data_IF_716522848028
#
_entry.id   IF_716522848028
#
_cell.length_a   1.000
_cell.length_b   1.000
_cell.length_c   1.000
_cell.angle_alpha   90.00
_cell.angle_beta   90.00
_cell.angle_gamma   90.00
#
_symmetry.space_group_name_H-M   'P 1'
#
loop_
_entity.id
_entity.type
_entity.pdbx_description
1 polymer ?
#
# COMPACT_ATOMS: atom_id res chain seq x y z
N UNK A 1 -14.31 -23.78 -22.54
CA UNK A 1 -13.39 -22.34 -21.24
C UNK A 1 -12.77 -23.74 -20.92
N UNK A 2 -11.51 -23.35 -20.81
CA UNK A 2 -10.50 -23.94 -19.78
C UNK A 2 -10.54 -23.53 -18.42
N UNK A 3 -10.69 -23.97 -17.35
CA UNK A 3 -11.09 -23.46 -15.93
C UNK A 3 -9.62 -22.52 -15.52
N UNK A 4 -9.44 -21.48 -15.41
CA UNK A 4 -8.17 -21.43 -14.62
C UNK A 4 -8.38 -21.68 -13.67
N UNK A 5 -6.55 -22.33 -13.61
CA UNK A 5 -5.74 -22.99 -12.39
C UNK A 5 -5.83 -22.14 -10.69
N UNK A 6 -6.80 -22.41 -10.09
CA UNK A 6 -6.82 -21.51 -8.73
C UNK A 6 -6.22 -21.46 -8.34
N UNK A 7 -4.73 -22.57 -8.02
CA UNK A 7 -4.18 -22.83 -7.20
C UNK A 7 -2.77 -21.06 -7.35
N UNK A 8 -2.87 -20.45 -8.13
CA UNK A 8 -2.29 -19.56 -9.00
C UNK A 8 -2.76 -18.42 -8.53
N UNK A 9 -3.68 -17.62 -7.55
CA UNK A 9 -4.05 -16.94 -6.60
C UNK A 9 -4.90 -16.65 -6.26
N UNK A 10 -4.95 -15.74 -5.13
CA UNK A 10 -5.81 -15.49 -3.83
C UNK A 10 -6.48 -14.83 -4.14
N UNK A 11 -7.41 -14.63 -3.06
CA UNK A 11 -8.61 -13.87 -2.92
C UNK A 11 -8.40 -12.92 -1.98
N UNK A 12 -8.54 -11.69 -2.64
CA UNK A 12 -8.37 -10.73 -1.43
C UNK A 12 -9.68 -10.00 -1.23
N UNK A 13 -10.19 -10.28 0.30
CA UNK A 13 -11.47 -9.69 0.47
C UNK A 13 -11.10 -7.92 0.49
N UNK A 14 -12.65 -7.58 0.86
CA UNK A 14 -12.40 -5.92 1.25
C UNK A 14 -11.77 -5.88 2.48
N UNK A 15 -11.24 -4.51 2.85
CA UNK A 15 -10.24 -4.27 3.54
C UNK A 15 -9.35 -4.47 4.02
N UNK A 16 -8.38 -5.14 2.91
CA UNK A 16 -6.90 -5.84 2.96
C UNK A 16 -5.95 -5.05 2.43
N UNK A 17 -5.01 -5.88 2.83
CA UNK A 17 -3.17 -5.20 2.35
C UNK A 17 -2.98 -6.39 1.36
N UNK A 18 -2.58 -6.11 -0.27
CA UNK A 18 -1.87 -6.91 -0.70
C UNK A 18 -0.88 -5.85 -1.08
N UNK A 19 0.79 -7.30 -1.01
CA UNK A 19 1.78 -6.75 -1.57
C UNK A 19 3.10 -7.83 -2.37
N UNK A 20 3.44 -7.57 -3.16
CA UNK A 20 4.46 -8.07 -3.67
C UNK A 20 6.57 -8.33 -3.08
N UNK A 21 6.58 -8.87 -2.13
CA UNK A 21 7.99 -9.37 -1.48
C UNK A 21 8.72 -8.49 -2.24
N UNK A 22 8.86 -9.23 -3.74
CA UNK A 22 10.23 -8.88 -4.68
C UNK A 22 9.95 -7.35 -5.13
N UNK A 23 9.04 -6.51 -4.84
CA UNK A 23 8.91 -5.27 -5.77
C UNK A 23 8.08 -3.95 -4.86
N UNK A 24 7.89 -4.61 -3.67
CA UNK A 24 7.35 -3.32 -2.42
C UNK A 24 8.73 -2.39 -2.26
N UNK A 25 9.97 -2.28 -2.70
CA UNK A 25 10.75 -1.11 -2.88
C UNK A 25 10.43 -0.31 -3.84
N UNK A 26 9.20 -0.77 -5.30
CA UNK A 26 8.93 0.24 -6.11
C UNK A 26 7.67 0.49 -5.44
N UNK A 27 6.90 0.65 -5.19
CA UNK A 27 5.40 0.78 -4.35
C UNK A 27 4.76 -0.29 -4.82
N UNK A 28 4.86 -1.44 -5.05
CA UNK A 28 3.92 -2.86 -5.52
C UNK A 28 3.45 -2.91 -4.00
N UNK A 29 2.40 -2.50 -3.46
CA UNK A 29 1.00 -2.35 -2.65
C UNK A 29 -0.03 -2.05 -2.73
N UNK A 30 -0.69 -2.40 -2.08
CA UNK A 30 -2.24 -1.81 -2.83
C UNK A 30 -3.36 -2.40 -1.36
N UNK A 31 -4.06 -1.09 -0.86
CA UNK A 31 -5.17 -1.39 -0.28
C UNK A 31 -6.46 -1.35 -1.17
N UNK A 32 -7.49 -2.58 -0.95
CA UNK A 32 -8.67 -3.29 -1.29
C UNK A 32 -9.72 -2.55 -0.60
N UNK A 33 -9.61 -1.18 -0.98
CA UNK A 33 -11.03 -0.41 -0.43
C UNK A 33 -12.12 -0.31 -1.37
N UNK A 34 -12.43 -1.77 -2.25
CA UNK A 34 -14.09 -2.00 -2.89
C UNK A 34 -14.58 -3.14 -2.13
N UNK A 35 -16.10 -2.65 -2.12
CA UNK A 35 -17.04 -3.65 -1.60
C UNK A 35 -16.97 -5.01 -2.35
N UNK A 36 -15.62 -5.48 -3.26
CA UNK A 36 -15.95 -6.73 -3.38
C UNK A 36 -14.67 -7.07 -3.38
N UNK A 37 -14.33 -8.99 -3.44
CA UNK A 37 -13.48 -9.38 -3.42
C UNK A 37 -12.60 -9.71 -5.11
N UNK A 38 -11.44 -9.08 -4.72
CA UNK A 38 -10.24 -9.11 -6.16
C UNK A 38 -9.36 -10.42 -6.05
N UNK A 39 -8.75 -10.87 -7.33
CA UNK A 39 -7.55 -11.76 -6.79
C UNK A 39 -6.61 -10.33 -7.31
N UNK A 40 -5.41 -11.57 -6.70
CA UNK A 40 -3.90 -11.10 -6.85
C UNK A 40 -2.93 -12.37 -7.07
N UNK A 41 -1.64 -12.61 -7.84
CA UNK A 41 -1.06 -13.36 -7.84
C UNK A 41 -0.69 -14.18 -6.45
N UNK A 42 -0.15 -15.83 -6.31
CA UNK A 42 -0.01 -16.05 -5.41
C UNK A 42 1.81 -15.64 -4.81
N UNK A 43 1.80 -14.84 -5.97
CA UNK A 43 3.22 -14.35 -5.45
C UNK A 43 2.91 -12.76 -4.38
N UNK A 44 1.74 -12.49 -4.01
CA UNK A 44 1.50 -11.55 -3.01
C UNK A 44 1.09 -11.97 -1.93
N UNK A 45 1.86 -11.12 -0.77
CA UNK A 45 1.27 -11.25 0.90
C UNK A 45 0.15 -11.25 1.14
N UNK A 46 -0.99 -11.14 1.28
CA UNK A 46 -2.42 -10.81 1.66
C UNK A 46 -2.05 -10.59 3.37
N UNK A 47 -2.81 -9.27 3.54
CA UNK A 47 -2.85 -9.67 5.27
C UNK A 47 -3.81 -8.41 5.68
N UNK A 48 -4.46 -8.47 6.56
CA UNK A 48 -5.44 -7.59 7.77
C UNK A 48 -4.66 -7.08 9.13
N UNK A 49 -5.14 -5.68 9.22
CA UNK A 49 -4.90 -4.97 10.05
C UNK A 49 -6.07 -5.60 11.63
N UNK A 50 -5.36 -5.37 12.83
CA UNK A 50 -6.20 -5.91 13.85
C UNK A 50 -7.03 -4.52 14.27
N UNK A 51 -7.97 -4.37 14.97
CA UNK A 51 -8.77 -3.35 15.90
C UNK A 51 -8.06 -1.95 16.14
N UNK A 52 -7.21 -2.09 16.65
CA UNK A 52 -6.10 -1.35 17.10
C UNK A 52 -5.09 -0.07 16.04
N UNK A 53 -5.36 -0.65 14.80
CA UNK A 53 -5.00 -0.28 13.54
C UNK A 53 -5.44 0.31 12.46
N UNK A 54 -5.72 1.24 12.76
CA UNK A 54 -6.76 1.98 11.30
C UNK A 54 -5.92 1.85 10.22
N UNK A 55 -6.62 1.18 9.16
CA UNK A 55 -6.19 0.53 7.84
C UNK A 55 -5.61 2.33 7.14
N UNK A 56 -6.19 3.28 6.61
CA UNK A 56 -6.13 4.10 6.70
C UNK A 56 -4.49 4.64 7.23
N UNK A 57 -4.53 5.22 7.89
CA UNK A 57 -3.14 5.29 8.97
C UNK A 57 -1.90 4.66 8.67
N UNK A 58 -2.67 3.34 8.33
CA UNK A 58 -1.55 2.19 7.90
C UNK A 58 -1.16 2.40 6.33
N UNK A 59 -1.76 2.30 5.74
CA UNK A 59 -1.18 3.11 4.64
C UNK A 59 -1.00 3.99 4.29
N UNK A 60 -1.11 5.25 4.95
CA UNK A 60 -0.03 6.72 4.49
C UNK A 60 1.36 6.07 4.97
N UNK A 61 1.53 5.33 5.96
CA UNK A 61 2.95 5.14 6.80
C UNK A 61 3.43 4.05 5.36
N UNK A 62 2.76 3.46 5.06
CA UNK A 62 4.08 2.41 4.02
C UNK A 62 4.45 3.25 2.66
N UNK A 63 3.50 4.89 2.93
CA UNK A 63 4.28 5.79 1.40
C UNK A 63 5.50 6.57 2.10
N UNK A 64 5.44 6.20 3.74
CA UNK A 64 6.69 7.02 4.05
C UNK A 64 7.67 6.97 4.01
N UNK A 65 8.63 7.66 4.12
CA UNK A 65 10.20 7.55 3.90
C UNK A 65 10.57 6.42 5.44
N UNK A 66 10.05 6.22 6.41
CA UNK A 66 10.42 5.10 7.66
C UNK A 66 10.36 3.96 6.80
N UNK A 67 9.03 3.87 6.33
CA UNK A 67 8.99 2.47 5.74
C UNK A 67 9.82 2.48 4.53
N UNK A 68 10.21 3.06 3.77
CA UNK A 68 10.93 2.61 2.92
C UNK A 68 12.56 2.14 3.43
N UNK A 69 13.24 3.12 4.60
CA UNK A 69 14.19 2.45 5.39
C UNK A 69 13.79 1.51 5.95
N UNK A 70 12.66 0.98 6.48
CA UNK A 70 12.50 -0.49 6.55
C UNK A 70 12.98 -1.62 5.69
N UNK A 71 12.06 -1.16 4.48
CA UNK A 71 12.75 -2.48 3.15
C UNK A 71 14.10 -2.25 3.06
N UNK A 72 14.48 -1.27 3.10
CA UNK A 72 16.30 -0.99 3.05
C UNK A 72 16.83 -2.08 4.31
N UNK A 73 16.40 -1.97 5.00
CA UNK A 73 16.85 -2.72 6.27
C UNK A 73 17.03 -4.08 6.69
N UNK A 74 15.75 -4.24 5.98
CA UNK A 74 14.89 -5.91 6.29
C UNK A 74 15.68 -6.55 5.26
N UNK A 75 15.08 -5.80 3.76
CA UNK A 75 14.87 -7.01 2.56
C UNK A 75 16.20 -7.39 2.78
N UNK A 76 16.31 -8.90 1.73
CA UNK A 76 17.21 -9.77 1.67
C UNK A 76 17.56 -10.10 0.36
N UNK A 77 18.60 -11.07 -0.12
CA UNK A 77 18.72 -11.67 -1.68
C UNK A 77 19.79 -11.21 -2.12
N UNK A 78 20.21 -11.58 -2.79
CA UNK A 78 21.32 -11.63 -4.08
C UNK A 78 21.00 -11.04 -5.00
N UNK A 79 20.17 -11.51 -6.47
CA UNK A 79 20.27 -10.40 -7.85
C UNK A 79 18.55 -9.94 -7.57
N UNK A 80 17.70 -10.66 -6.89
CA UNK A 80 16.51 -9.67 -6.23
C UNK A 80 16.17 -9.42 -4.28
N UNK A 81 16.28 -8.76 -4.35
CA UNK A 81 16.08 -8.42 -2.91
C UNK A 81 14.17 -8.54 -3.01
N UNK A 82 13.85 -9.32 -1.77
CA UNK A 82 12.59 -9.58 -1.00
C UNK A 82 12.34 -9.27 -0.05
N UNK A 83 11.39 -8.81 0.72
CA UNK A 83 10.49 -8.50 1.79
C UNK A 83 9.20 -9.17 1.99
N UNK A 84 9.70 -10.31 2.76
CA UNK A 84 8.46 -11.40 3.12
C UNK A 84 7.71 -10.46 4.08
N UNK A 85 6.90 -11.49 4.48
CA UNK A 85 5.70 -10.90 5.33
C UNK A 85 6.27 -10.98 7.17
N UNK A 86 7.12 -11.68 7.82
CA UNK A 86 8.14 -11.76 8.23
C UNK A 86 8.75 -10.58 8.52
N UNK A 87 9.54 -10.70 7.27
CA UNK A 87 10.26 -8.76 7.97
C UNK A 87 9.15 -7.27 7.95
N UNK A 88 7.46 -7.21 7.51
CA UNK A 88 7.17 -6.61 7.48
C UNK A 88 6.77 -7.03 9.29
N UNK A 89 6.81 -7.61 9.87
CA UNK A 89 6.83 -7.77 11.06
C UNK A 89 7.21 -7.60 12.06
N UNK A 90 8.98 -7.38 11.29
CA UNK A 90 10.16 -6.92 12.45
C UNK A 90 9.66 -5.49 12.06
N UNK A 91 9.07 -4.46 11.57
CA UNK A 91 8.94 -3.00 11.48
C UNK A 91 7.99 -2.52 12.76
N UNK A 92 9.06 -1.47 13.49
CA UNK A 92 8.64 -0.71 14.30
C UNK A 92 7.91 0.41 13.51
N UNK A 93 6.86 0.47 14.36
CA UNK A 93 5.86 1.93 14.05
C UNK A 93 5.17 2.50 15.21
N UNK A 94 5.41 3.99 15.31
CA UNK A 94 5.21 4.30 16.34
C UNK A 94 3.24 4.44 15.98
N UNK A 95 2.55 3.62 17.16
CA UNK A 95 1.27 3.51 16.70
C UNK A 95 0.78 4.14 17.87
N UNK A 96 -0.06 5.20 17.67
CA UNK A 96 -0.45 6.63 18.42
C UNK A 96 -2.56 5.78 18.80
N UNK A 97 -2.94 6.75 19.64
CA UNK A 97 -4.25 6.04 19.80
C UNK A 97 -4.75 5.85 18.56
N UNK A 98 -6.28 5.05 18.58
CA UNK A 98 -7.17 4.62 17.35
C UNK A 98 -7.66 6.08 16.64
N UNK A 99 -8.21 6.79 18.09
CA UNK A 99 -8.74 8.40 17.39
C UNK A 99 -7.79 9.02 17.14
N UNK A 100 -6.66 9.30 17.32
CA UNK A 100 -5.78 9.63 16.32
C UNK A 100 -4.83 9.33 15.58
N UNK A 101 -5.15 7.82 14.99
CA UNK A 101 -4.83 7.17 13.73
C UNK A 101 -5.61 7.95 13.15
N UNK A 102 -6.70 8.12 13.30
CA UNK A 102 -8.32 8.22 12.04
C UNK A 102 -7.81 10.07 11.56
N UNK A 103 -7.43 10.87 12.85
CA UNK A 103 -7.37 11.99 12.78
C UNK A 103 -6.68 12.55 11.69
N UNK A 104 -4.96 11.52 12.09
CA UNK A 104 -3.66 12.00 11.35
C UNK A 104 -4.25 11.22 10.04
N UNK A 105 -5.09 10.49 9.40
CA UNK A 105 -5.19 9.48 8.38
C UNK A 105 -5.58 10.28 7.37
N UNK A 106 -7.05 11.02 8.20
CA UNK A 106 -8.09 12.05 7.74
C UNK A 106 -7.28 13.07 6.88
N UNK A 107 -6.55 13.83 8.13
CA UNK A 107 -5.90 14.46 7.30
C UNK A 107 -4.60 14.40 6.13
N UNK A 108 -3.89 13.13 5.92
CA UNK A 108 -3.41 12.75 5.23
C UNK A 108 -4.02 12.83 3.93
N UNK A 109 -4.87 12.03 3.72
CA UNK A 109 -6.26 11.96 2.84
C UNK A 109 -6.50 13.28 2.01
N UNK A 110 -6.80 13.94 2.70
CA UNK A 110 -7.33 15.82 2.28
C UNK A 110 -5.60 16.56 1.30
N UNK A 111 -4.84 16.31 1.97
CA UNK A 111 -3.59 16.50 1.50
C UNK A 111 -3.07 16.28 0.26
N UNK A 112 -3.15 14.56 0.31
CA UNK A 112 -3.14 13.87 -1.19
C UNK A 112 -4.21 14.13 -2.14
N UNK A 113 -5.68 14.57 -2.06
CA UNK A 113 -6.61 15.23 -2.61
C UNK A 113 -6.30 16.50 -3.02
N UNK A 114 -5.97 17.42 -2.00
CA UNK A 114 -5.36 18.77 -2.42
C UNK A 114 -4.38 18.36 -3.66
N UNK A 115 -3.34 17.91 -3.26
CA UNK A 115 -2.25 17.76 -4.14
C UNK A 115 -2.73 17.35 -5.74
N UNK A 116 -3.41 16.22 -5.59
CA UNK A 116 -4.16 15.85 -6.96
C UNK A 116 -4.97 16.64 -7.54
N UNK A 117 -5.37 17.36 -7.19
CA UNK A 117 -6.54 18.29 -7.22
C UNK A 117 -5.68 19.81 -8.32
N UNK A 118 -4.74 20.22 -7.59
CA UNK A 118 -3.27 20.88 -8.26
C UNK A 118 -2.51 20.51 -9.17
N UNK A 119 -2.13 19.13 -9.18
CA UNK A 119 -1.69 18.44 -10.48
C UNK A 119 -2.21 18.80 -11.54
N UNK A 120 -3.51 18.34 -11.64
CA UNK A 120 -4.51 17.84 -12.39
C UNK A 120 -4.74 19.72 -13.17
N UNK A 121 -4.92 20.90 -12.09
CA UNK A 121 -4.51 22.08 -12.87
C UNK A 121 -3.97 22.23 -13.79
N UNK A 122 -2.52 22.29 -13.14
CA UNK A 122 -1.35 22.48 -13.59
C UNK A 122 -1.04 21.51 -15.20
N UNK A 123 -1.49 20.16 -15.14
CA UNK A 123 -1.23 19.37 -16.40
C UNK A 123 -2.60 20.35 -17.25
N UNK A 124 -3.67 20.56 -17.10
CA UNK A 124 -4.79 21.12 -17.78
C UNK A 124 -3.85 22.38 -18.58
N UNK A 125 -3.29 23.24 -17.96
CA UNK A 125 -3.16 24.76 -17.98
C UNK A 125 -1.49 24.36 -18.98
N UNK A 126 -0.65 23.18 -18.74
CA UNK A 126 0.29 23.44 -19.52
C UNK A 126 -0.18 22.75 -20.96
N UNK A 127 -1.46 22.12 -21.04
CA UNK A 127 -1.96 21.49 -22.65
C UNK A 127 -2.29 22.64 -23.46
N UNK A 128 -3.11 23.66 -22.25
CA UNK A 128 -3.44 25.17 -23.61
C UNK A 128 -2.47 25.39 -23.87
N UNK A 129 -0.98 25.62 -23.17
CA UNK A 129 0.08 26.64 -23.61
C UNK A 129 0.68 26.44 -24.74
N UNK A 130 0.88 25.01 -24.61
CA UNK A 130 1.49 24.28 -26.04
C UNK A 130 0.70 24.18 -26.92
N UNK A 131 -0.53 24.46 -27.30
CA UNK A 131 -1.22 24.12 -28.62
C UNK A 131 -1.26 25.75 -29.20
#
# INVERSE_FOLDING_TARGET
MREADKTMYYIVSPNSFAYNPARINVGSIGYQNLDKSVIVSSLYEVFKTTADVDDRFLWHWFKSAAFQKMIEKYQEGGVRLYFYYDKLCMCSIALPSIEEQHKIGKHLDMLDNLITLHQRIYNITNKIIYK
#
